data_IF_417321294865
#
_entry.id   IF_417321294865
#
_cell.length_a   1.000
_cell.length_b   1.000
_cell.length_c   1.000
_cell.angle_alpha   90.00
_cell.angle_beta   90.00
_cell.angle_gamma   90.00
#
_symmetry.space_group_name_H-M   'P 1'
#
loop_
_entity.id
_entity.type
_entity.pdbx_description
1 polymer ?
#
# COMPACT_ATOMS: atom_id res chain seq x y z
N UNK A 1 -6.51 43.31 -51.55
CA UNK A 1 -7.04 42.96 -50.01
C UNK A 1 -6.44 41.93 -49.90
N UNK A 2 -5.28 41.69 -48.81
CA UNK A 2 -4.64 40.35 -48.70
C UNK A 2 -5.19 40.17 -47.01
N UNK A 3 -5.71 38.58 -47.54
CA UNK A 3 -6.05 38.12 -46.37
C UNK A 3 -4.82 37.69 -45.56
N UNK A 4 -4.35 37.86 -44.25
CA UNK A 4 -3.99 37.17 -43.07
C UNK A 4 -4.45 35.92 -42.48
N UNK A 5 -4.25 34.55 -42.80
CA UNK A 5 -4.43 33.78 -42.19
C UNK A 5 -3.92 33.67 -40.94
N UNK A 6 -4.11 33.38 -39.69
CA UNK A 6 -3.87 33.19 -37.89
C UNK A 6 -3.60 32.03 -38.48
N UNK A 7 -2.87 31.13 -38.51
CA UNK A 7 -2.70 29.60 -38.03
C UNK A 7 -2.84 29.36 -36.68
N UNK A 8 -3.47 28.99 -36.05
CA UNK A 8 -3.37 28.56 -34.28
C UNK A 8 -3.18 27.44 -34.24
N UNK A 9 -2.02 27.04 -34.24
CA UNK A 9 -1.20 25.41 -33.77
C UNK A 9 -1.99 25.19 -32.43
N UNK A 10 -2.60 24.49 -32.98
CA UNK A 10 -2.84 23.38 -31.18
C UNK A 10 -1.95 22.54 -30.95
N UNK A 11 -1.11 22.53 -29.93
CA UNK A 11 0.10 22.03 -29.43
C UNK A 11 -0.71 20.73 -28.98
N UNK A 12 -1.16 19.96 -29.44
CA UNK A 12 -1.58 18.23 -28.44
C UNK A 12 -0.38 18.04 -27.80
N UNK A 13 -0.51 18.36 -26.82
CA UNK A 13 0.60 17.38 -25.86
C UNK A 13 0.31 15.85 -25.35
N UNK A 14 0.76 15.40 -26.65
CA UNK A 14 0.83 13.76 -26.18
C UNK A 14 1.14 13.16 -25.00
N UNK A 15 0.50 13.25 -23.74
CA UNK A 15 1.14 12.59 -22.51
C UNK A 15 1.15 11.09 -22.63
N UNK A 16 2.75 10.67 -22.40
CA UNK A 16 3.26 9.56 -22.35
C UNK A 16 2.28 8.40 -21.66
N UNK A 17 1.68 7.10 -22.35
CA UNK A 17 0.93 6.45 -21.56
C UNK A 17 2.16 5.34 -20.17
N UNK A 18 2.41 6.21 -19.40
CA UNK A 18 2.80 5.28 -18.21
C UNK A 18 1.67 4.82 -17.68
N UNK A 19 2.59 3.66 -17.48
CA UNK A 19 1.29 2.63 -16.75
C UNK A 19 2.46 2.49 -15.60
N UNK A 20 1.63 2.49 -14.24
CA UNK A 20 1.99 2.02 -12.93
C UNK A 20 3.03 0.70 -13.09
N UNK A 21 4.41 1.40 -12.62
CA UNK A 21 5.23 0.04 -12.27
C UNK A 21 4.44 -1.02 -11.64
N UNK A 22 3.93 -2.50 -11.77
CA UNK A 22 3.75 -3.28 -10.91
C UNK A 22 4.43 -4.22 -9.78
N UNK A 23 3.66 -4.09 -8.64
CA UNK A 23 4.24 -4.51 -7.64
C UNK A 23 4.99 -5.67 -7.77
N UNK A 24 6.42 -6.03 -6.88
CA UNK A 24 7.02 -7.14 -7.31
C UNK A 24 6.58 -7.66 -5.96
N UNK A 25 6.51 -9.43 -6.30
CA UNK A 25 5.96 -10.48 -4.98
C UNK A 25 5.55 -10.26 -4.21
N UNK A 26 3.89 -9.48 -4.45
CA UNK A 26 2.52 -8.74 -3.60
C UNK A 26 2.02 -10.15 -2.83
N UNK A 27 2.47 -11.18 -3.33
CA UNK A 27 1.72 -12.66 -2.27
C UNK A 27 2.88 -12.96 -1.26
N UNK A 28 3.86 -12.31 -1.33
CA UNK A 28 5.29 -13.00 -0.71
C UNK A 28 5.93 -14.68 -0.86
N UNK A 29 5.51 -15.02 -2.05
CA UNK A 29 5.32 -16.23 -2.95
C UNK A 29 6.82 -16.67 -2.90
N UNK A 30 7.91 -15.71 -2.81
CA UNK A 30 9.64 -15.87 -2.58
C UNK A 30 9.65 -16.57 -1.53
N UNK A 31 9.26 -16.35 -0.40
CA UNK A 31 9.43 -16.66 0.96
C UNK A 31 10.19 -16.04 1.62
N UNK A 32 10.07 -14.26 1.23
CA UNK A 32 10.82 -13.53 1.78
C UNK A 32 10.32 -12.07 1.52
N UNK A 33 10.93 -11.00 2.27
CA UNK A 33 10.27 -9.89 1.96
C UNK A 33 11.10 -9.31 0.85
N UNK A 34 12.04 -9.92 -0.20
CA UNK A 34 12.83 -9.25 -1.25
C UNK A 34 11.99 -8.49 -2.07
N UNK A 35 12.11 -7.03 -2.45
CA UNK A 35 11.58 -5.75 -2.71
C UNK A 35 10.53 -4.76 -1.89
N UNK A 36 10.61 -5.46 -0.81
CA UNK A 36 9.62 -4.81 0.35
C UNK A 36 10.84 -4.12 1.16
N UNK A 37 10.27 -3.12 1.72
CA UNK A 37 10.64 -2.60 2.68
C UNK A 37 9.87 -2.24 4.13
N UNK A 38 10.73 -3.16 5.27
CA UNK A 38 9.84 -3.59 6.48
C UNK A 38 10.46 -2.37 7.67
N UNK A 39 9.54 -2.33 8.65
CA UNK A 39 10.16 -1.56 8.94
C UNK A 39 9.41 -1.69 10.91
N UNK A 40 9.44 -1.64 12.10
CA UNK A 40 9.40 -2.18 13.06
C UNK A 40 9.36 -3.69 13.73
N UNK A 41 9.27 -4.27 14.65
CA UNK A 41 9.41 -5.39 14.80
C UNK A 41 8.79 -6.68 14.26
N UNK A 42 9.57 -8.15 14.29
CA UNK A 42 8.71 -9.09 14.48
C UNK A 42 8.17 -8.97 13.01
N UNK A 43 7.92 -8.66 12.18
CA UNK A 43 8.23 -8.79 10.76
C UNK A 43 8.61 -10.64 10.19
N UNK A 44 7.39 -11.59 9.84
CA UNK A 44 7.86 -12.65 9.16
C UNK A 44 7.18 -13.31 7.75
N UNK A 45 7.85 -13.85 6.95
CA UNK A 45 6.69 -14.73 6.07
C UNK A 45 6.46 -15.82 6.82
N UNK A 46 5.13 -16.27 6.75
CA UNK A 46 4.42 -17.28 7.01
C UNK A 46 4.26 -18.30 5.99
N UNK A 47 4.43 -19.69 6.46
CA UNK A 47 4.22 -20.74 5.49
C UNK A 47 2.83 -21.34 6.30
N UNK A 48 2.23 -20.59 7.77
CA UNK A 48 1.25 -21.66 8.36
C UNK A 48 -0.03 -21.49 7.59
N UNK A 49 -1.38 -22.16 7.31
CA UNK A 49 -2.22 -22.34 6.44
C UNK A 49 -2.88 -21.11 6.65
N UNK A 50 -3.27 -20.30 7.86
CA UNK A 50 -4.33 -19.31 8.23
C UNK A 50 -3.54 -18.20 7.93
N UNK A 51 -1.95 -17.90 7.70
CA UNK A 51 -1.37 -16.76 7.64
C UNK A 51 -1.31 -16.78 5.39
N UNK A 52 -2.16 -17.18 4.94
CA UNK A 52 -1.51 -17.11 3.89
C UNK A 52 -3.38 -17.09 3.14
N UNK A 53 -3.13 -15.93 2.34
CA UNK A 53 -5.01 -15.94 1.70
C UNK A 53 -4.86 -16.56 0.40
N UNK A 54 -3.70 -16.49 -0.37
CA UNK A 54 -3.26 -17.20 -1.46
C UNK A 54 -1.87 -18.04 -1.90
N UNK A 55 -1.83 -19.03 -2.40
CA UNK A 55 -0.47 -19.74 -2.41
C UNK A 55 0.22 -20.03 -1.22
N UNK A 56 1.70 -19.85 -1.01
CA UNK A 56 2.32 -20.72 0.15
C UNK A 56 2.42 -19.85 1.01
N UNK A 57 2.73 -18.16 1.13
CA UNK A 57 3.20 -17.54 1.81
C UNK A 57 2.34 -16.35 2.21
N UNK A 58 2.55 -15.51 3.12
CA UNK A 58 2.15 -14.20 3.87
C UNK A 58 2.57 -13.13 4.69
N UNK A 59 3.07 -12.49 4.95
CA UNK A 59 3.32 -11.65 5.17
C UNK A 59 2.87 -11.10 7.07
N UNK A 60 3.42 -11.78 7.69
CA UNK A 60 3.10 -11.57 9.48
C UNK A 60 3.75 -10.63 10.27
N UNK A 61 3.19 -9.38 10.86
CA UNK A 61 3.51 -9.29 11.85
C UNK A 61 2.68 -9.44 13.12
N UNK A 62 4.04 -10.22 14.54
CA UNK A 62 3.39 -10.21 15.40
C UNK A 62 3.83 -9.35 16.82
N UNK A 63 2.46 -8.75 17.15
CA UNK A 63 2.63 -7.76 18.33
C UNK A 63 2.32 -8.54 19.78
N UNK A 64 3.17 -8.08 20.46
CA UNK A 64 3.36 -9.52 21.92
C UNK A 64 2.76 -8.14 23.24
N UNK A 65 2.57 -9.33 24.14
CA UNK A 65 1.54 -8.73 25.10
C UNK A 65 2.99 -7.62 26.00
N UNK A 66 4.58 -8.03 25.84
CA UNK A 66 5.23 -7.38 26.12
C UNK A 66 6.30 -6.83 25.33
N UNK A 67 6.09 -6.44 24.18
CA UNK A 67 6.11 -5.80 23.34
C UNK A 67 6.90 -3.80 23.55
N UNK A 68 7.78 -3.48 23.26
CA UNK A 68 8.63 -2.50 23.77
C UNK A 68 8.63 -1.34 22.21
N UNK A 69 7.62 -0.03 22.28
CA UNK A 69 7.92 1.06 21.98
C UNK A 69 7.66 1.19 20.69
N UNK A 70 7.34 0.80 19.45
CA UNK A 70 6.68 1.10 18.28
C UNK A 70 5.58 1.53 18.38
N UNK A 71 5.20 2.30 18.00
CA UNK A 71 4.06 2.92 17.69
C UNK A 71 3.12 2.50 16.63
N UNK A 72 4.43 2.58 15.28
CA UNK A 72 4.22 2.25 13.60
C UNK A 72 5.03 0.46 13.46
N UNK A 73 4.28 -0.59 12.70
CA UNK A 73 5.15 -1.15 12.34
C UNK A 73 4.00 -1.01 10.54
N UNK A 74 5.53 -1.17 9.78
CA UNK A 74 4.92 -1.25 8.54
C UNK A 74 5.94 -2.06 7.52
N UNK A 75 5.49 -3.06 6.67
CA UNK A 75 5.71 -3.19 5.31
C UNK A 75 5.88 -2.60 3.77
N UNK A 76 6.17 -2.38 2.86
CA UNK A 76 6.22 -1.14 1.74
C UNK A 76 6.66 -1.71 0.66
N UNK A 77 6.64 -0.77 -0.02
CA UNK A 77 6.97 -1.36 -1.95
C UNK A 77 6.46 0.40 -2.71
N UNK A 78 7.87 0.53 -2.60
CA UNK A 78 7.89 2.06 -3.72
C UNK A 78 7.97 1.64 -5.25
N UNK A 79 7.04 2.58 -5.64
CA UNK A 79 6.61 1.95 -7.10
C UNK A 79 6.55 3.58 -8.11
N UNK A 80 6.63 3.10 -9.52
CA UNK A 80 6.62 4.64 -10.13
C UNK A 80 5.08 4.78 -10.38
N UNK A 81 5.04 6.19 -9.73
CA UNK A 81 3.62 6.73 -10.07
C UNK A 81 4.03 8.27 -10.80
N UNK A 82 2.87 8.91 -11.82
CA UNK A 82 2.88 10.07 -12.31
C UNK A 82 1.15 10.91 -12.45
N UNK A 83 2.23 12.19 -11.63
CA UNK A 83 1.08 13.17 -11.42
C UNK A 83 -0.37 13.04 -12.59
N UNK A 84 -1.39 13.50 -12.37
CA UNK A 84 -2.49 13.44 -12.74
C UNK A 84 -2.84 12.20 -13.09
N UNK A 85 -2.59 11.00 -13.16
CA UNK A 85 -3.35 9.68 -12.90
C UNK A 85 -4.29 9.53 -11.87
N UNK A 86 -5.12 8.83 -12.39
CA UNK A 86 -5.75 7.88 -10.82
C UNK A 86 -5.17 6.61 -10.43
N UNK A 87 -5.31 6.31 -9.60
CA UNK A 87 -4.79 4.71 -9.03
C UNK A 87 -5.90 4.07 -8.19
N UNK A 88 -6.08 2.91 -7.80
CA UNK A 88 -6.27 1.92 -6.81
C UNK A 88 -5.39 0.97 -5.90
N UNK A 89 -5.67 0.78 -4.80
CA UNK A 89 -4.75 0.18 -4.22
C UNK A 89 -5.90 -0.61 -3.42
N UNK A 90 -5.43 -2.29 -3.38
CA UNK A 90 -6.17 -3.09 -2.50
C UNK A 90 -4.87 -4.32 -1.66
N UNK A 91 -5.45 -4.32 -0.08
CA UNK A 91 -4.77 -5.45 0.28
C UNK A 91 -5.35 -6.28 0.79
N UNK A 92 -5.53 -8.05 0.82
CA UNK A 92 -6.07 -8.73 1.74
C UNK A 92 -5.36 -9.03 3.38
N UNK A 93 -6.36 -8.07 4.15
CA UNK A 93 -6.06 -8.46 6.09
C UNK A 93 -6.70 -9.79 6.05
N UNK A 94 -6.31 -9.92 7.27
CA UNK A 94 -6.65 -11.07 8.53
C UNK A 94 -6.30 -10.39 9.87
N UNK A 95 -6.90 -10.10 10.69
CA UNK A 95 -6.30 -10.37 12.16
C UNK A 95 -7.05 -10.51 12.90
N UNK A 96 -6.07 -11.43 14.32
CA UNK A 96 -6.49 -12.17 14.63
C UNK A 96 -5.97 -11.53 16.59
N UNK A 97 -6.70 -12.05 17.59
CA UNK A 97 -6.82 -11.29 18.77
C UNK A 97 -6.36 -9.95 19.03
N UNK A 98 -7.13 -9.08 18.16
CA UNK A 98 -7.13 -7.65 18.48
C UNK A 98 -7.27 -7.36 19.37
N UNK A 99 -6.98 -6.44 20.33
CA UNK A 99 -7.58 -5.83 21.74
C UNK A 99 -6.82 -4.46 21.67
N UNK A 100 -5.61 -4.40 21.04
CA UNK A 100 -5.42 -2.86 21.25
C UNK A 100 -4.11 -2.71 20.09
N UNK A 101 -4.63 -2.95 18.97
CA UNK A 101 -3.80 -2.81 17.57
C UNK A 101 -5.13 -2.93 16.61
N UNK A 102 -4.42 -1.65 15.58
CA UNK A 102 -5.40 -2.08 14.10
C UNK A 102 -4.18 -2.10 13.09
N UNK A 103 -4.71 -2.94 11.86
CA UNK A 103 -4.49 -2.54 10.81
C UNK A 103 -4.68 -1.88 9.37
N UNK A 104 -4.28 -1.33 9.05
CA UNK A 104 -4.82 -1.00 7.23
C UNK A 104 -3.78 -0.47 6.10
N UNK A 105 -4.31 -0.55 4.77
CA UNK A 105 -3.58 0.03 3.77
C UNK A 105 -3.39 1.19 3.59
N UNK A 106 -2.10 1.97 3.56
CA UNK A 106 -1.62 3.53 2.91
C UNK A 106 -0.98 3.32 1.69
N UNK A 107 -1.73 4.44 1.07
CA UNK A 107 -0.42 5.05 -0.02
C UNK A 107 -0.44 6.50 -0.11
N UNK A 108 1.06 6.37 -0.18
CA UNK A 108 1.66 7.66 -0.52
C UNK A 108 1.97 8.31 -1.69
N UNK A 109 1.35 8.93 -2.17
CA UNK A 109 2.18 9.50 -3.10
C UNK A 109 3.59 10.87 -3.18
N UNK A 110 4.80 10.27 -3.45
CA UNK A 110 5.97 11.05 -3.47
C UNK A 110 6.64 12.03 -4.34
N UNK A 111 7.02 12.88 -4.00
CA UNK A 111 8.05 13.28 -5.06
C UNK A 111 9.21 13.15 -5.64
N UNK A 112 9.87 13.15 -6.09
CA UNK A 112 11.35 12.83 -6.95
C UNK A 112 12.18 12.41 -5.09
N UNK A 113 12.26 13.48 -4.27
CA UNK A 113 13.26 13.69 -3.08
C UNK A 113 12.72 12.67 -2.08
N UNK A 114 11.51 11.96 -2.29
CA UNK A 114 10.88 11.35 -1.27
C UNK A 114 10.21 11.74 -0.02
N UNK A 115 9.80 13.21 -0.80
CA UNK A 115 8.45 14.24 -0.30
C UNK A 115 7.09 13.48 -0.24
N UNK A 116 6.84 13.04 0.62
CA UNK A 116 5.06 12.74 0.76
C UNK A 116 4.44 13.97 0.31
N UNK A 117 3.73 13.59 -0.83
CA UNK A 117 2.83 14.98 -1.56
C UNK A 117 1.39 15.16 -0.81
N UNK A 118 0.97 13.36 -1.11
CA UNK A 118 -0.12 13.37 -0.41
C UNK A 118 -0.31 11.86 0.29
N UNK A 119 -1.37 11.24 1.23
CA UNK A 119 -1.71 10.13 1.70
C UNK A 119 -3.10 9.73 1.52
N UNK A 120 -3.34 8.70 1.29
CA UNK A 120 -4.04 7.85 1.91
C UNK A 120 -4.61 6.91 2.24
N UNK A 121 -5.46 6.23 3.48
CA UNK A 121 -5.30 5.38 4.15
C UNK A 121 -7.42 4.93 3.87
N UNK A 122 -7.17 3.02 3.99
CA UNK A 122 -8.34 2.39 4.07
C UNK A 122 -9.01 2.83 5.49
N UNK A 123 -10.08 2.50 5.50
CA UNK A 123 -10.70 2.00 6.57
C UNK A 123 -9.95 1.15 7.78
N UNK A 124 -9.80 1.36 8.68
CA UNK A 124 -8.39 0.38 9.57
C UNK A 124 -9.82 -0.93 10.26
N UNK A 125 -9.06 -2.22 10.07
CA UNK A 125 -9.52 -3.44 10.66
C UNK A 125 -8.60 -3.15 12.34
N UNK A 126 -10.02 -3.16 13.12
CA UNK A 126 -9.70 -2.54 14.68
C UNK A 126 -10.06 -3.79 15.50
N UNK A 127 -10.36 -5.22 14.54
CA UNK A 127 -11.43 -6.73 15.26
C UNK A 127 -10.54 -7.54 14.47
N UNK A 128 -10.96 -8.60 15.42
CA UNK A 128 -10.79 -10.58 14.68
C UNK A 128 -11.84 -10.51 13.07
N UNK A 129 -10.74 -10.56 12.18
CA UNK A 129 -12.03 -11.22 10.92
C UNK A 129 -10.75 -12.15 10.54
N UNK A 130 -11.10 -12.58 9.69
CA UNK A 130 -10.82 -13.79 8.49
C UNK A 130 -10.70 -12.54 7.28
N UNK A 131 -9.31 -13.36 6.37
CA UNK A 131 -8.89 -12.25 5.64
C UNK A 131 -10.20 -11.26 4.85
N UNK A 132 -10.22 -10.37 4.70
CA UNK A 132 -11.48 -9.19 3.75
C UNK A 132 -10.22 -8.75 3.44
N UNK A 133 -10.81 -8.27 2.04
CA UNK A 133 -10.32 -7.16 1.16
C UNK A 133 -10.19 -5.59 1.92
N UNK A 134 -9.34 -4.67 1.65
CA UNK A 134 -9.19 -3.52 2.28
C UNK A 134 -8.97 -2.61 1.44
N UNK A 135 -9.40 -1.56 0.38
CA UNK A 135 -8.93 -0.91 -0.64
C UNK A 135 -9.10 0.51 -0.18
N UNK A 136 -8.63 1.52 -1.22
CA UNK A 136 -8.35 3.08 -1.40
C UNK A 136 -9.15 2.76 -2.87
N UNK A 137 -9.78 3.24 -3.65
CA UNK A 137 -10.92 2.62 -4.53
C UNK A 137 -10.34 3.81 -5.83
N UNK A 138 -10.35 4.87 -5.29
CA UNK A 138 -9.44 6.31 -6.50
C UNK A 138 -8.59 7.11 -5.57
N UNK A 139 -7.38 7.21 -6.10
CA UNK A 139 -6.65 8.36 -5.72
C UNK A 139 -6.01 8.88 -6.57
N UNK A 140 -6.21 10.25 -6.81
CA UNK A 140 -5.93 11.12 -8.09
C UNK A 140 -4.41 11.34 -7.49
N UNK A 141 -3.45 11.81 -7.87
CA UNK A 141 -1.29 11.39 -7.92
C UNK A 141 -1.53 13.11 -7.99
N UNK A 142 -1.51 13.80 -7.11
CA UNK A 142 -1.00 15.42 -7.12
C UNK A 142 0.18 15.77 -8.04
N UNK A 143 0.05 17.01 -8.48
CA UNK A 143 1.25 17.47 -8.93
C UNK A 143 2.64 17.44 -8.19
N UNK A 144 3.71 17.03 -8.82
CA UNK A 144 5.12 16.48 -8.75
C UNK A 144 5.43 15.08 -8.26
N UNK A 145 3.86 14.59 -8.32
CA UNK A 145 4.22 12.95 -8.28
C UNK A 145 5.17 11.93 -9.32
N UNK A 146 6.00 11.86 -8.32
CA UNK A 146 7.16 10.38 -9.59
C UNK A 146 7.06 9.22 -8.72
N UNK A 147 6.45 9.03 -7.36
CA UNK A 147 6.33 7.56 -6.94
C UNK A 147 4.97 7.16 -6.09
N UNK A 148 4.65 6.60 -5.84
CA UNK A 148 3.85 5.73 -4.70
C UNK A 148 4.38 4.93 -4.08
N UNK A 149 3.96 5.20 -2.57
CA UNK A 149 4.80 3.80 -1.62
C UNK A 149 3.35 3.75 -0.92
N UNK A 150 2.93 1.90 -0.95
CA UNK A 150 2.24 1.09 -0.76
C UNK A 150 2.46 0.33 0.19
N UNK A 151 2.01 0.48 1.69
CA UNK A 151 1.98 0.35 3.01
C UNK A 151 0.90 -0.72 2.93
N UNK A 152 1.39 -2.13 3.98
CA UNK A 152 0.37 -2.58 5.35
C UNK A 152 0.76 -1.69 6.48
N UNK A 153 -0.28 -1.38 6.92
CA UNK A 153 0.42 -1.35 8.44
C UNK A 153 -0.04 -0.86 9.47
N UNK A 154 0.35 -1.79 10.61
CA UNK A 154 0.33 -2.20 11.71
C UNK A 154 0.06 -0.58 12.77
N UNK A 155 -0.98 -0.51 13.62
CA UNK A 155 -0.36 0.53 14.88
C UNK A 155 -0.67 0.46 15.61
N UNK A 156 -0.28 0.73 16.36
CA UNK A 156 -0.27 -0.01 17.92
C UNK A 156 -1.00 1.22 18.96
N UNK A 157 -2.11 1.13 19.36
CA UNK A 157 -2.97 2.15 20.27
C UNK A 157 -2.20 1.71 21.82
N UNK A 158 -2.31 0.73 22.24
CA UNK A 158 -1.58 0.39 23.38
C UNK A 158 -1.36 -1.25 23.00
N UNK A 159 -0.76 -1.86 24.52
CA UNK A 159 -0.23 -3.23 24.08
C UNK A 159 -1.30 -4.59 24.17
N UNK A 160 -1.33 -5.34 23.49
CA UNK A 160 -2.16 -6.36 23.93
C UNK A 160 -2.12 -6.67 25.52
N UNK A 161 -2.47 -7.58 26.14
CA UNK A 161 -2.92 -7.70 27.52
C UNK A 161 -3.38 -8.81 27.75
N UNK A 162 -3.95 -10.07 26.75
CA UNK A 162 -4.31 -11.48 26.81
C UNK A 162 -3.13 -12.41 25.88
N UNK A 163 -3.28 -12.02 24.49
CA UNK A 163 -2.84 -12.61 23.33
C UNK A 163 -1.89 -11.48 22.81
N UNK A 164 -1.01 -12.15 21.65
CA UNK A 164 -0.13 -11.49 20.96
C UNK A 164 -1.39 -11.48 19.90
N UNK A 165 -1.51 -9.78 19.39
CA UNK A 165 -2.01 -9.33 18.16
C UNK A 165 -1.94 -9.86 17.14
N UNK A 166 -2.00 -10.35 16.28
CA UNK A 166 -1.63 -10.89 14.46
C UNK A 166 -2.07 -10.22 13.61
N UNK A 167 -1.38 -9.79 12.89
CA UNK A 167 -1.81 -8.91 11.50
C UNK A 167 -1.09 -9.55 10.43
N UNK A 168 -1.88 -9.99 9.53
CA UNK A 168 -1.52 -10.93 8.43
C UNK A 168 -1.98 -10.04 7.43
N UNK A 169 -0.78 -9.58 6.24
CA UNK A 169 -1.36 -9.06 5.09
C UNK A 169 -1.14 -10.06 3.36
N UNK A 170 -1.49 -10.32 3.04
CA UNK A 170 -1.33 -10.64 1.57
C UNK A 170 -2.25 -10.36 0.21
N UNK A 171 -1.40 -10.19 -1.00
CA UNK A 171 -2.11 -10.24 -2.25
C UNK A 171 -2.26 -8.93 -2.27
N UNK A 172 -1.16 -7.80 -2.32
CA UNK A 172 -1.24 -6.58 -2.62
C UNK A 172 -1.31 -6.15 -4.14
N UNK A 173 -2.33 -5.44 -4.21
CA UNK A 173 -2.58 -4.57 -5.39
C UNK A 173 -2.14 -3.08 -5.51
N UNK A 174 -1.67 -2.45 -6.96
CA UNK A 174 -2.00 -1.18 -6.75
C UNK A 174 -2.13 -1.10 -8.60
N UNK A 175 -2.89 -0.46 -8.96
CA UNK A 175 -3.18 -0.19 -10.39
C UNK A 175 -3.22 1.28 -11.08
N UNK A 176 -3.30 1.58 -12.39
CA UNK A 176 -3.75 2.68 -12.49
C UNK A 176 -5.08 2.68 -13.21
N UNK A 177 -6.01 3.29 -12.63
CA UNK A 177 -7.69 3.69 -13.41
C UNK A 177 -7.75 4.20 -14.69
N UNK A 178 -7.81 3.57 -15.99
CA UNK A 178 -8.15 3.95 -16.80
C UNK A 178 -9.22 5.43 -16.68
N UNK A 179 -8.26 6.76 -17.22
CA UNK A 179 -9.81 7.47 -17.86
C UNK A 179 -10.35 6.64 -18.73
N UNK A 180 -11.98 7.21 -19.13
CA UNK A 180 -12.55 6.56 -19.85
C UNK A 180 -12.60 7.91 -21.09
#
# INVERSE_FOLDING_TARGET
>A
MKRFGIILSILVLAAPLTQAAKLINPGFETGSFQNWNVAGQDWRVSTWHDDQRRGAYGAVTDVFTNDVSDEFRVIAQELKASAGKSYRAEVWIRAVCTESTESFLEVQFLSKTGENLQQFQSTPVKKDQDFSPVSIPCMLAPEGTEKACIKGVVHILGMPVTNTDWHIFDNFRFDTLKTR
#
